data_IF_605079254941
#
_entry.id   IF_605079254941
#
_cell.length_a   1.000
_cell.length_b   1.000
_cell.length_c   1.000
_cell.angle_alpha   90.00
_cell.angle_beta   90.00
_cell.angle_gamma   90.00
#
_symmetry.space_group_name_H-M   'P 1'
#
loop_
_entity.id
_entity.type
_entity.pdbx_description
1 polymer ?
#
# COMPACT_ATOMS: atom_id res chain seq x y z
N UNK A 1 14.11 -56.82 10.32
CA UNK A 1 14.37 -55.61 9.50
C UNK A 1 13.88 -54.03 10.71
N UNK A 2 14.41 -54.14 11.71
CA UNK A 2 14.17 -52.94 12.38
C UNK A 2 13.33 -51.61 12.23
N UNK A 3 12.13 -51.57 12.58
CA UNK A 3 11.39 -50.41 12.00
C UNK A 3 11.43 -49.30 12.09
N UNK A 4 12.30 -48.85 13.38
CA UNK A 4 13.04 -47.66 14.17
C UNK A 4 14.37 -46.77 13.38
N UNK A 5 14.81 -48.05 12.40
CA UNK A 5 16.02 -47.49 11.60
C UNK A 5 15.51 -47.25 10.32
N UNK A 6 14.49 -47.21 9.74
CA UNK A 6 14.32 -47.02 8.33
C UNK A 6 14.00 -45.57 8.58
N UNK A 7 12.91 -44.48 9.34
CA UNK A 7 13.08 -43.07 9.08
C UNK A 7 14.17 -42.52 9.24
N UNK A 8 15.22 -42.25 10.20
CA UNK A 8 16.68 -42.06 10.62
C UNK A 8 17.76 -42.23 9.41
N UNK A 9 17.37 -43.64 8.73
CA UNK A 9 18.16 -43.45 7.56
C UNK A 9 17.39 -43.05 6.47
N UNK A 10 16.42 -43.24 5.63
CA UNK A 10 15.55 -42.30 4.91
C UNK A 10 15.94 -40.81 4.76
N UNK A 11 15.82 -40.46 6.09
CA UNK A 11 16.53 -38.80 6.25
C UNK A 11 17.49 -38.80 5.72
N UNK A 12 18.77 -39.52 6.25
CA UNK A 12 19.91 -39.37 5.73
C UNK A 12 20.42 -39.59 4.23
N UNK A 13 19.79 -40.47 4.05
CA UNK A 13 19.57 -41.16 2.48
C UNK A 13 19.08 -39.30 2.15
N UNK A 14 18.22 -39.24 1.99
CA UNK A 14 17.74 -37.73 1.33
C UNK A 14 18.31 -36.44 1.49
N UNK A 15 18.90 -36.21 2.77
CA UNK A 15 20.02 -35.44 3.22
C UNK A 15 21.40 -35.48 2.20
N UNK A 16 21.79 -37.04 2.54
CA UNK A 16 23.26 -37.15 1.35
C UNK A 16 22.76 -36.85 -0.08
N UNK A 17 21.40 -37.09 -0.68
CA UNK A 17 21.30 -37.31 -2.01
C UNK A 17 20.91 -35.74 -2.34
N UNK A 18 20.52 -34.80 -1.52
CA UNK A 18 20.06 -33.15 -1.55
C UNK A 18 21.61 -32.73 -2.10
N UNK A 19 22.51 -33.15 -0.85
CA UNK A 19 23.88 -32.34 -0.78
C UNK A 19 24.64 -32.65 -2.31
N UNK A 20 24.93 -34.10 -2.03
CA UNK A 20 25.42 -34.77 -3.73
C UNK A 20 24.70 -33.44 -4.82
N UNK A 21 23.43 -33.60 -4.86
CA UNK A 21 22.47 -32.93 -6.09
C UNK A 21 23.20 -31.27 -6.29
N UNK A 22 22.82 -30.98 -5.09
CA UNK A 22 23.73 -29.13 -4.91
C UNK A 22 25.13 -29.09 -5.71
N UNK A 23 26.10 -29.77 -5.07
CA UNK A 23 27.38 -29.58 -5.45
C UNK A 23 27.77 -30.19 -7.10
N UNK A 24 27.20 -31.06 -7.53
CA UNK A 24 26.80 -31.28 -8.88
C UNK A 24 26.29 -30.38 -9.44
N UNK A 25 25.07 -29.74 -9.14
CA UNK A 25 24.62 -28.33 -10.27
C UNK A 25 25.77 -27.23 -10.23
N UNK A 26 26.25 -27.21 -8.65
CA UNK A 26 27.43 -26.01 -8.61
C UNK A 26 28.31 -26.13 -9.41
N UNK A 27 28.97 -27.34 -9.89
CA UNK A 27 29.97 -27.89 -10.45
C UNK A 27 29.36 -27.60 -12.60
N UNK A 28 28.19 -28.08 -12.28
CA UNK A 28 27.95 -27.85 -14.00
C UNK A 28 27.61 -26.58 -14.23
N UNK A 29 27.20 -24.97 -13.18
CA UNK A 29 27.31 -24.10 -13.35
C UNK A 29 28.78 -23.05 -13.04
N UNK A 30 29.49 -23.97 -12.52
CA UNK A 30 31.27 -23.24 -12.45
C UNK A 30 31.78 -23.38 -13.85
N UNK A 31 30.77 -25.11 -14.91
CA UNK A 31 31.93 -25.49 -16.18
C UNK A 31 31.27 -24.52 -17.05
N UNK A 32 30.37 -24.41 -16.82
CA UNK A 32 29.42 -23.38 -18.00
C UNK A 32 30.22 -21.77 -17.68
N UNK A 33 31.42 -22.28 -18.61
CA UNK A 33 32.17 -20.77 -19.12
C UNK A 33 31.33 -19.52 -19.56
N UNK A 34 30.57 -18.80 -18.76
CA UNK A 34 29.82 -17.38 -18.73
C UNK A 34 30.98 -16.54 -19.64
N UNK A 35 30.83 -16.49 -20.86
CA UNK A 35 32.21 -15.64 -21.37
C UNK A 35 31.21 -14.06 -21.12
N UNK A 36 31.84 -13.64 -20.08
CA UNK A 36 31.47 -11.97 -19.40
C UNK A 36 31.55 -11.40 -20.20
N UNK A 37 30.14 -10.67 -20.82
CA UNK A 37 30.51 -9.18 -21.38
C UNK A 37 31.30 -8.61 -21.00
N UNK A 38 32.35 -7.54 -21.70
CA UNK A 38 33.54 -6.71 -20.91
C UNK A 38 32.44 -5.48 -20.73
N UNK A 39 32.14 -5.39 -18.92
CA UNK A 39 30.74 -4.96 -18.12
C UNK A 39 32.40 -4.87 -16.99
N UNK A 40 32.29 -3.74 -16.40
CA UNK A 40 32.74 -3.56 -15.11
C UNK A 40 31.81 -4.30 -13.89
N UNK A 41 32.07 -5.00 -13.34
CA UNK A 41 31.33 -5.58 -12.50
C UNK A 41 29.95 -4.70 -11.67
N UNK A 42 29.07 -4.49 -12.25
CA UNK A 42 27.81 -3.27 -11.52
C UNK A 42 28.44 -4.33 -10.42
N UNK A 43 28.51 -3.34 -8.98
CA UNK A 43 28.44 -3.52 -8.19
C UNK A 43 26.82 -3.89 -7.42
N UNK A 44 26.51 -5.26 -7.32
CA UNK A 44 25.16 -5.48 -6.89
C UNK A 44 24.78 -4.89 -5.11
N UNK A 45 24.71 -4.05 -5.08
CA UNK A 45 24.68 -3.24 -3.40
C UNK A 45 23.06 -3.54 -2.86
N UNK A 46 22.75 -4.18 -3.64
CA UNK A 46 21.24 -5.06 -2.89
C UNK A 46 21.32 -6.18 -2.97
N UNK A 47 21.78 -6.98 -1.69
CA UNK A 47 21.28 -8.37 -1.41
C UNK A 47 20.58 -9.38 -1.93
N UNK A 48 20.28 -10.02 -2.78
CA UNK A 48 19.47 -10.90 -3.17
C UNK A 48 18.35 -11.67 -2.23
N UNK A 49 18.65 -11.76 -0.92
CA UNK A 49 18.03 -12.19 0.08
C UNK A 49 17.85 -10.25 1.20
N UNK A 50 16.87 -9.86 0.74
CA UNK A 50 16.66 -8.31 0.83
C UNK A 50 15.35 -8.32 2.44
N UNK A 51 15.13 -8.14 3.54
CA UNK A 51 14.12 -8.16 4.29
C UNK A 51 12.85 -7.42 3.92
N UNK A 52 13.25 -6.28 2.82
CA UNK A 52 12.81 -6.07 2.00
C UNK A 52 11.77 -6.66 1.06
N UNK A 53 12.05 -7.84 0.54
CA UNK A 53 11.58 -8.83 -0.16
C UNK A 53 11.15 -9.87 0.66
N UNK A 54 10.85 -9.90 1.85
CA UNK A 54 10.43 -11.00 2.56
C UNK A 54 8.94 -10.65 2.95
N UNK A 55 7.89 -11.63 2.85
CA UNK A 55 6.50 -11.59 3.53
C UNK A 55 6.51 -10.54 4.54
N UNK A 56 5.56 -9.87 3.74
CA UNK A 56 4.85 -8.32 4.84
C UNK A 56 4.85 -9.16 6.34
N UNK A 57 4.52 -10.16 6.67
CA UNK A 57 4.23 -11.00 8.13
C UNK A 57 5.48 -10.63 8.86
N UNK A 58 6.74 -10.71 8.20
CA UNK A 58 8.16 -10.66 9.09
C UNK A 58 8.51 -9.03 8.87
N UNK A 59 7.87 -8.22 8.06
CA UNK A 59 8.42 -6.89 8.10
C UNK A 59 7.80 -5.84 9.09
N UNK A 60 6.21 -6.08 8.84
CA UNK A 60 5.38 -5.27 9.73
C UNK A 60 5.95 -4.76 11.03
N UNK A 61 6.49 -5.74 11.81
CA UNK A 61 6.42 -5.76 13.28
C UNK A 61 7.66 -5.08 13.89
N UNK A 62 9.07 -5.34 12.92
CA UNK A 62 10.20 -4.16 12.90
C UNK A 62 9.72 -2.81 12.30
N UNK A 63 8.77 -2.88 10.69
CA UNK A 63 8.23 -1.56 10.95
C UNK A 63 8.01 -0.35 11.75
N UNK A 64 6.63 -1.26 12.09
CA UNK A 64 6.12 -0.77 12.92
C UNK A 64 6.59 -0.37 14.55
N UNK A 65 7.39 -1.11 14.99
CA UNK A 65 8.42 -0.45 15.87
C UNK A 65 9.47 0.72 15.49
N UNK A 66 10.08 0.71 14.35
CA UNK A 66 10.61 1.91 14.08
C UNK A 66 9.68 3.25 14.20
N UNK A 67 8.53 3.01 13.35
CA UNK A 67 7.97 3.85 13.44
C UNK A 67 7.47 4.59 14.22
N UNK A 68 6.76 3.96 15.38
CA UNK A 68 6.19 4.21 16.92
C UNK A 68 7.85 4.94 17.66
N UNK A 69 8.75 4.38 17.89
CA UNK A 69 10.50 4.74 18.23
C UNK A 69 10.72 6.31 16.96
N UNK A 70 10.54 6.30 15.82
CA UNK A 70 10.83 7.41 15.11
C UNK A 70 9.50 8.66 15.42
N UNK A 71 8.27 8.04 16.34
CA UNK A 71 7.43 9.27 16.12
C UNK A 71 7.70 10.07 17.64
N UNK A 72 8.30 9.81 18.42
CA UNK A 72 8.26 10.16 20.21
C UNK A 72 8.53 11.53 19.94
N UNK A 73 10.00 11.59 19.37
CA UNK A 73 10.20 13.07 19.48
C UNK A 73 9.42 13.74 18.88
N UNK A 74 8.98 13.76 17.37
CA UNK A 74 8.14 14.45 16.95
C UNK A 74 6.50 15.10 17.74
N UNK A 75 6.07 13.79 17.97
CA UNK A 75 4.68 14.13 19.06
C UNK A 75 5.47 14.81 20.43
N UNK A 76 6.08 14.58 20.39
CA UNK A 76 6.77 15.54 22.01
C UNK A 76 6.80 17.26 21.55
N UNK A 77 7.48 17.40 20.79
CA UNK A 77 7.50 18.54 19.99
C UNK A 77 5.93 19.30 19.57
N UNK A 78 4.78 18.71 19.50
CA UNK A 78 3.44 19.53 19.34
C UNK A 78 3.26 20.50 20.12
N UNK A 79 2.84 21.74 19.92
CA UNK A 79 2.41 22.61 20.60
C UNK A 79 0.47 21.82 21.25
N UNK A 80 0.39 22.31 22.20
CA UNK A 80 -0.70 22.13 22.90
C UNK A 80 -2.20 22.23 22.20
N UNK A 81 -2.97 21.39 22.32
CA UNK A 81 -4.32 21.68 21.09
C UNK A 81 -4.27 20.84 19.87
N UNK A 82 -3.00 20.67 19.53
CA UNK A 82 -2.93 19.58 18.52
C UNK A 82 -3.47 18.12 18.87
N UNK A 83 -4.34 17.97 17.35
CA UNK A 83 -5.22 16.26 17.55
C UNK A 83 -4.02 15.50 16.48
N UNK A 84 -3.41 14.15 16.48
CA UNK A 84 -2.77 13.43 15.91
C UNK A 84 -3.76 11.62 16.26
N UNK A 85 -3.52 11.26 14.77
CA UNK A 85 -3.85 9.94 14.68
C UNK A 85 -3.02 9.26 13.87
N UNK A 86 -1.66 8.08 14.05
CA UNK A 86 -1.58 7.45 13.39
C UNK A 86 -1.60 5.85 13.48
N UNK A 87 -2.19 5.47 12.06
CA UNK A 87 -2.64 4.19 12.34
C UNK A 87 -1.79 3.29 11.09
N UNK A 88 -1.36 2.38 11.48
CA UNK A 88 -1.15 1.31 10.05
C UNK A 88 -1.96 -0.56 10.25
N UNK A 89 -2.34 -0.35 8.88
CA UNK A 89 -2.94 -1.95 8.38
C UNK A 89 -4.03 -2.11 10.25
N UNK A 90 -4.71 -1.01 10.48
CA UNK A 90 -5.83 -0.94 11.21
C UNK A 90 -5.44 -0.90 12.85
N UNK A 91 -4.18 -0.97 13.25
CA UNK A 91 -3.14 -0.75 14.30
C UNK A 91 -3.06 0.71 14.57
N UNK A 92 -3.84 1.14 15.72
CA UNK A 92 -3.03 2.43 16.21
C UNK A 92 -1.93 2.65 16.53
N UNK A 93 -0.85 3.14 16.03
CA UNK A 93 -0.03 3.52 16.80
C UNK A 93 0.45 4.29 17.53
N UNK A 94 -0.12 6.04 17.50
CA UNK A 94 0.15 7.26 18.20
C UNK A 94 -1.59 7.69 17.87
N UNK A 95 -2.39 7.94 19.08
CA UNK A 95 -3.38 8.79 19.57
C UNK A 95 -3.31 9.91 20.22
N UNK A 96 -2.81 11.22 20.07
CA UNK A 96 -3.18 12.31 20.27
C UNK A 96 -4.43 13.35 20.45
N UNK A 97 -5.29 13.40 21.51
CA UNK A 97 -6.40 14.06 21.12
C UNK A 97 -7.82 13.68 19.92
N UNK A 98 -7.41 12.39 19.79
CA UNK A 98 -7.70 11.85 18.43
C UNK A 98 -9.24 12.47 18.35
N UNK A 99 -9.99 12.06 19.25
CA UNK A 99 -11.35 12.14 19.39
C UNK A 99 -12.22 14.28 19.85
N UNK A 100 -11.26 14.29 19.69
CA UNK A 100 -11.45 15.83 20.02
C UNK A 100 -12.12 16.29 18.88
N UNK A 101 -13.36 17.36 18.93
CA UNK A 101 -13.80 17.69 17.74
C UNK A 101 -13.06 19.02 17.10
N UNK A 102 -12.35 18.76 15.99
CA UNK A 102 -11.71 19.67 15.27
C UNK A 102 -12.48 20.23 13.98
N UNK A 103 -12.01 21.45 13.44
CA UNK A 103 -12.84 22.17 12.17
C UNK A 103 -12.23 21.26 11.06
N UNK A 104 -12.99 20.33 10.16
CA UNK A 104 -12.49 19.36 9.56
C UNK A 104 -11.86 20.36 7.63
N UNK A 105 -12.32 21.52 7.86
CA UNK A 105 -11.82 22.70 6.42
C UNK A 105 -12.27 21.31 5.40
N UNK A 106 -11.27 21.37 4.38
CA UNK A 106 -11.91 20.59 3.11
C UNK A 106 -12.16 19.29 3.48
N UNK A 107 -11.63 18.59 4.49
CA UNK A 107 -12.06 16.86 4.54
C UNK A 107 -13.48 16.92 4.83
N UNK A 108 -13.78 17.91 5.28
CA UNK A 108 -15.51 17.84 5.17
C UNK A 108 -15.68 17.63 3.94
N UNK A 109 -14.95 18.05 2.75
CA UNK A 109 -15.81 17.14 1.35
C UNK A 109 -16.03 15.79 1.06
N UNK A 110 -15.21 15.15 1.80
CA UNK A 110 -15.24 13.81 1.68
C UNK A 110 -16.85 13.10 2.43
N UNK A 111 -17.28 13.43 3.40
CA UNK A 111 -18.64 13.68 3.95
C UNK A 111 -19.77 14.09 2.79
N UNK A 112 -18.97 15.08 2.39
CA UNK A 112 -20.17 15.58 1.24
C UNK A 112 -20.54 14.92 0.38
N UNK A 113 -18.86 14.64 -0.39
CA UNK A 113 -19.12 13.48 -1.61
C UNK A 113 -19.56 11.94 -1.54
N UNK A 114 -19.98 11.44 0.03
CA UNK A 114 -20.21 10.42 0.29
C UNK A 114 -22.21 10.40 -0.11
N UNK A 115 -22.34 11.76 0.80
CA UNK A 115 -24.02 11.77 1.14
C UNK A 115 -24.47 12.15 -0.50
N UNK A 116 -23.85 13.25 -1.10
CA UNK A 116 -24.06 13.24 -2.61
C UNK A 116 -24.17 11.83 -3.69
N UNK A 117 -23.11 11.23 -3.64
CA UNK A 117 -22.93 9.85 -4.20
C UNK A 117 -24.17 8.96 -3.31
N UNK A 118 -24.69 9.09 -2.15
CA UNK A 118 -25.48 8.37 -1.76
C UNK A 118 -26.81 9.06 -2.34
N UNK A 119 -27.40 9.98 -1.93
CA UNK A 119 -28.32 11.23 -2.07
C UNK A 119 -28.74 11.56 -3.55
N UNK A 120 -27.99 11.67 -4.59
CA UNK A 120 -28.14 11.73 -6.10
C UNK A 120 -27.86 11.18 -6.94
N UNK A 121 -26.87 9.88 -6.44
CA UNK A 121 -26.45 8.76 -7.47
C UNK A 121 -25.04 9.11 -8.13
N UNK A 122 -24.31 8.24 -8.49
CA UNK A 122 -23.12 8.44 -9.63
C UNK A 122 -23.16 9.09 -10.42
N UNK A 123 -24.79 9.29 -11.40
CA UNK A 123 -24.48 9.54 -12.74
C UNK A 123 -25.82 10.42 -12.84
N UNK A 124 -25.72 11.30 -11.56
CA UNK A 124 -26.42 12.60 -11.30
C UNK A 124 -25.79 13.69 -11.94
N UNK A 125 -26.59 14.41 -13.16
CA UNK A 125 -25.79 16.03 -13.78
C UNK A 125 -26.95 16.63 -13.59
N UNK A 126 -26.29 18.07 -13.28
CA UNK A 126 -26.80 19.52 -12.60
C UNK A 126 -27.19 19.77 -14.29
N UNK A 127 -28.40 20.37 -14.48
CA UNK A 127 -28.98 20.80 -15.44
C UNK A 127 -29.29 22.78 -15.50
N UNK A 128 -28.97 23.37 -15.99
CA UNK A 128 -28.84 24.36 -16.07
C UNK A 128 -29.91 24.88 -17.81
N UNK A 129 -30.92 25.43 -17.68
CA UNK A 129 -32.24 25.46 -18.51
C UNK A 129 -32.35 27.06 -18.70
N UNK A 130 -32.71 27.58 -20.39
CA UNK A 130 -33.42 28.80 -20.48
C UNK A 130 -34.77 28.73 -20.47
N UNK A 131 -35.78 29.34 -20.39
CA UNK A 131 -36.95 29.25 -19.97
C UNK A 131 -37.75 30.23 -20.66
N UNK A 132 -38.77 30.12 -21.49
CA UNK A 132 -39.87 31.54 -21.81
C UNK A 132 -41.07 31.22 -21.32
N UNK A 133 -41.59 32.22 -20.79
CA UNK A 133 -43.22 32.12 -20.44
C UNK A 133 -44.36 31.26 -21.80
N UNK A 134 -43.51 32.14 -23.16
CA UNK A 134 -44.98 32.02 -24.34
C UNK A 134 -43.17 31.19 -25.45
N UNK A 135 -43.52 30.62 -26.29
CA UNK A 135 -42.68 30.31 -27.66
C UNK A 135 -42.23 31.53 -27.90
N UNK A 136 -41.22 31.56 -28.86
CA UNK A 136 -40.86 32.66 -29.43
C UNK A 136 -41.65 32.73 -31.00
N UNK A 137 -42.40 33.60 -31.58
CA UNK A 137 -43.04 33.88 -32.88
C UNK A 137 -41.87 34.89 -33.74
N UNK A 138 -41.91 34.08 -34.62
CA UNK A 138 -41.10 34.65 -35.97
C UNK A 138 -39.93 35.49 -35.49
N UNK A 139 -39.14 34.49 -34.52
CA UNK A 139 -37.97 34.85 -33.30
C UNK A 139 -37.79 35.93 -32.33
N UNK A 140 -39.23 36.44 -31.93
CA UNK A 140 -39.02 37.65 -30.69
C UNK A 140 -39.62 36.51 -29.59
N UNK A 141 -39.35 36.65 -28.61
CA UNK A 141 -39.85 35.97 -27.14
C UNK A 141 -40.60 37.35 -26.78
N UNK A 142 -42.02 37.45 -26.48
CA UNK A 142 -42.77 38.59 -26.15
C UNK A 142 -42.79 38.01 -24.57
N UNK A 143 -42.09 38.77 -23.94
CA UNK A 143 -41.97 38.53 -22.03
C UNK A 143 -40.00 38.75 -21.75
N UNK A 144 -40.50 37.83 -20.87
CA UNK A 144 -38.93 37.70 -20.36
C UNK A 144 -38.42 36.32 -20.47
N UNK A 145 -37.05 36.46 -20.52
CA UNK A 145 -36.69 35.32 -20.69
C UNK A 145 -36.05 35.21 -19.27
N UNK A 146 -35.90 33.46 -18.44
CA UNK A 146 -35.12 33.65 -17.72
C UNK A 146 -34.16 32.61 -17.77
N UNK A 147 -32.86 32.31 -17.00
CA UNK A 147 -31.42 31.14 -16.82
C UNK A 147 -30.99 30.65 -15.85
#
# INVERSE_FOLDING_TARGET
>A
MNRRFVLPLLLLTITVLSAFQAQRTNRAIAASEIVPPARSPASVDTPALSVRRIPEFLQSPTAERRLREELVAPVEALPSGTCLAVAEHGLDLVSLESSTPMAPASTQKLLTAIAALHVLGPDSVLTTTVVVEEPAVDGVVLGDLWL
#
